data_IF_752853357663
#
_entry.id   IF_752853357663
#
_cell.length_a   1.000
_cell.length_b   1.000
_cell.length_c   1.000
_cell.angle_alpha   90.00
_cell.angle_beta   90.00
_cell.angle_gamma   90.00
#
_symmetry.space_group_name_H-M   'P 1'
#
loop_
_entity.id
_entity.type
_entity.pdbx_description
1 polymer ?
#
# COMPACT_ATOMS: atom_id res chain seq x y z
N UNK A 1 -9.05 -6.63 27.27
CA UNK A 1 -8.10 -6.91 26.65
C UNK A 1 -6.63 -7.56 27.46
N UNK A 2 -6.36 -8.54 26.94
CA UNK A 2 -4.78 -8.67 27.48
C UNK A 2 -3.43 -7.86 27.21
N UNK A 3 -2.40 -7.84 28.06
CA UNK A 3 -1.35 -7.48 28.00
C UNK A 3 -0.78 -7.57 26.21
N UNK A 4 -1.03 -8.92 26.25
CA UNK A 4 -0.44 -9.70 24.64
C UNK A 4 -1.51 -8.30 23.52
N UNK A 5 -2.42 -8.65 23.49
CA UNK A 5 -2.92 -7.90 22.98
C UNK A 5 -2.97 -6.58 22.44
N UNK A 6 -2.45 -5.63 23.66
CA UNK A 6 -1.37 -4.51 23.56
C UNK A 6 -0.49 -4.71 22.47
N UNK A 7 0.39 -5.60 23.42
CA UNK A 7 1.68 -5.79 22.27
C UNK A 7 1.52 -5.95 21.00
N UNK A 8 0.50 -6.86 20.41
CA UNK A 8 0.30 -7.03 19.17
C UNK A 8 -0.03 -5.77 18.28
N UNK A 9 -1.00 -4.80 18.84
CA UNK A 9 -1.52 -3.92 18.29
C UNK A 9 -0.70 -2.63 18.39
N UNK A 10 0.64 -2.53 18.95
CA UNK A 10 1.84 -1.65 19.04
C UNK A 10 2.50 -2.35 18.04
N UNK A 11 2.83 -3.38 17.98
CA UNK A 11 3.52 -4.06 17.00
C UNK A 11 2.65 -3.63 15.45
N UNK A 12 1.70 -4.38 15.04
CA UNK A 12 0.78 -3.75 14.04
C UNK A 12 0.49 -2.40 13.43
N UNK A 13 0.15 -1.55 14.65
CA UNK A 13 0.53 0.15 14.39
C UNK A 13 1.91 0.54 13.83
N UNK A 14 3.15 -0.04 14.11
CA UNK A 14 4.29 0.27 14.03
C UNK A 14 5.02 -0.36 12.52
N UNK A 15 3.96 -1.53 12.32
CA UNK A 15 4.75 -1.93 10.81
C UNK A 15 3.50 -0.96 9.92
N UNK A 16 2.65 -0.45 10.34
CA UNK A 16 1.90 0.47 8.99
C UNK A 16 2.53 1.66 9.12
N UNK A 17 2.65 1.96 10.12
CA UNK A 17 3.26 3.62 9.80
C UNK A 17 4.77 3.45 9.04
N UNK A 18 5.84 2.71 9.41
CA UNK A 18 6.81 2.29 8.70
C UNK A 18 7.08 2.28 7.51
N UNK A 19 5.63 1.36 6.61
CA UNK A 19 5.65 1.63 5.86
C UNK A 19 4.80 2.49 4.60
N UNK A 20 4.49 3.20 5.71
CA UNK A 20 3.74 4.45 4.61
C UNK A 20 4.97 5.38 5.01
N UNK A 21 6.09 5.36 6.14
CA UNK A 21 6.69 5.95 6.48
C UNK A 21 7.64 6.29 5.31
N UNK A 22 8.22 5.03 5.63
CA UNK A 22 9.69 4.65 3.47
C UNK A 22 8.68 4.78 2.63
N UNK A 23 7.82 4.57 2.17
CA UNK A 23 6.93 5.02 0.95
C UNK A 23 7.38 6.28 0.54
N UNK A 24 6.62 7.17 1.77
CA UNK A 24 6.55 8.64 1.04
C UNK A 24 8.15 9.56 0.92
N UNK A 25 8.99 8.01 1.69
CA UNK A 25 10.67 8.57 1.78
C UNK A 25 10.27 10.33 2.98
N UNK A 26 9.75 10.23 3.98
CA UNK A 26 9.33 10.86 4.69
C UNK A 26 10.91 11.19 5.71
N UNK A 27 11.21 12.67 6.12
CA UNK A 27 12.19 12.61 6.94
C UNK A 27 12.50 13.17 8.34
N UNK A 28 10.77 13.16 8.85
CA UNK A 28 11.12 13.57 10.23
C UNK A 28 9.96 12.56 10.84
N UNK A 29 11.27 12.04 11.94
CA UNK A 29 10.85 10.75 12.96
C UNK A 29 10.31 11.06 13.83
N UNK A 30 9.94 12.50 14.81
CA UNK A 30 9.52 12.90 16.01
C UNK A 30 7.22 12.54 14.74
N UNK A 31 7.63 13.04 13.68
CA UNK A 31 5.85 12.83 13.43
C UNK A 31 5.70 11.36 12.88
N UNK A 32 6.32 10.64 12.94
CA UNK A 32 6.20 9.20 12.72
C UNK A 32 5.96 8.46 13.82
N UNK A 33 6.31 8.42 15.26
CA UNK A 33 6.20 8.46 16.57
C UNK A 33 5.18 9.01 16.87
N UNK A 34 4.75 10.26 16.54
CA UNK A 34 2.79 10.30 16.73
C UNK A 34 2.11 10.06 16.03
N UNK A 35 2.56 9.46 14.61
CA UNK A 35 1.66 8.68 13.61
C UNK A 35 1.90 6.96 14.49
N UNK A 36 2.30 6.65 14.88
CA UNK A 36 2.53 5.49 15.48
C UNK A 36 1.77 4.89 16.68
N UNK A 37 1.57 5.85 17.50
CA UNK A 37 0.76 6.27 18.71
C UNK A 37 -0.42 6.78 18.61
N UNK A 38 -1.31 7.56 16.98
CA UNK A 38 -2.90 7.76 16.79
C UNK A 38 -3.19 6.92 16.23
N UNK A 39 -2.10 5.77 15.37
CA UNK A 39 -2.75 4.43 14.70
C UNK A 39 -2.88 3.25 16.38
N UNK A 40 -2.07 3.19 16.87
CA UNK A 40 -2.21 2.51 17.79
C UNK A 40 -3.60 2.74 18.96
N UNK A 41 -3.63 4.24 18.99
CA UNK A 41 -4.95 4.57 19.99
C UNK A 41 -5.90 4.27 19.27
N UNK A 42 -6.06 3.94 18.05
CA UNK A 42 -7.30 4.05 16.98
C UNK A 42 -7.56 2.64 17.21
N UNK A 43 -6.56 1.90 16.94
CA UNK A 43 -6.77 -0.17 16.56
C UNK A 43 -7.37 -0.03 18.35
N UNK A 44 -6.37 0.40 19.51
CA UNK A 44 -6.37 -0.11 20.80
C UNK A 44 -8.26 0.41 21.72
N UNK A 45 -8.54 1.67 21.05
CA UNK A 45 -10.04 2.02 21.20
C UNK A 45 -10.91 1.72 20.42
N UNK A 46 -10.79 1.19 19.17
CA UNK A 46 -11.74 0.55 18.70
C UNK A 46 -11.88 -1.24 19.23
N UNK A 47 -10.75 -2.32 19.99
CA UNK A 47 -11.07 -3.24 20.42
C UNK A 47 -11.80 -3.14 21.81
N UNK A 48 -11.57 -1.75 22.38
CA UNK A 48 -12.39 -1.91 23.61
C UNK A 48 -13.34 -1.18 23.42
N UNK A 49 -13.75 -0.55 22.49
CA UNK A 49 -15.07 0.37 22.40
C UNK A 49 -15.91 0.10 21.37
N UNK A 50 -15.73 -0.32 20.37
CA UNK A 50 -16.51 -0.59 19.36
C UNK A 50 -16.45 -2.07 19.13
N UNK A 51 -17.53 -2.72 19.43
CA UNK A 51 -17.90 -4.32 18.65
C UNK A 51 -18.10 -4.05 17.18
N UNK A 52 -18.28 -3.12 16.38
CA UNK A 52 -18.38 -2.97 15.42
C UNK A 52 -17.18 -3.43 14.28
N UNK A 53 -16.58 -4.29 13.83
CA UNK A 53 -15.58 -4.53 13.13
C UNK A 53 -15.36 -3.67 11.73
N UNK A 54 -16.08 -2.92 11.09
CA UNK A 54 -16.66 -2.14 9.81
C UNK A 54 -16.10 -1.01 10.65
N UNK A 55 -16.67 -0.56 11.86
CA UNK A 55 -16.63 1.01 11.65
C UNK A 55 -14.78 1.29 11.98
N UNK A 56 -14.34 -0.08 12.92
CA UNK A 56 -12.96 0.49 12.94
C UNK A 56 -12.38 0.45 11.62
N UNK A 57 -12.09 -0.05 11.33
CA UNK A 57 -11.81 -0.22 9.66
C UNK A 57 -12.07 1.40 9.06
N UNK A 58 -13.11 2.15 8.71
CA UNK A 58 -13.42 3.20 8.50
C UNK A 58 -12.54 4.52 9.36
N UNK A 59 -12.45 4.21 10.69
CA UNK A 59 -11.72 5.18 11.21
C UNK A 59 -10.17 5.09 11.06
N UNK A 60 -9.62 3.62 11.02
CA UNK A 60 -8.21 3.43 10.83
C UNK A 60 -8.43 4.56 9.18
N UNK A 61 -8.73 4.07 8.21
CA UNK A 61 -8.29 4.95 7.10
C UNK A 61 -8.72 6.36 6.90
N UNK A 62 -9.53 7.05 8.23
CA UNK A 62 -9.46 8.30 8.26
C UNK A 62 -8.17 8.58 9.06
N UNK A 63 -8.15 8.27 9.97
CA UNK A 63 -6.42 8.75 10.59
C UNK A 63 -5.42 8.54 9.65
N UNK A 64 -5.16 6.99 8.90
CA UNK A 64 -4.20 7.42 7.84
C UNK A 64 -4.22 8.19 6.83
N UNK A 65 -5.69 8.53 6.23
CA UNK A 65 -5.44 9.69 5.35
C UNK A 65 -5.31 11.23 5.67
N UNK A 66 -5.45 11.62 7.07
CA UNK A 66 -5.66 12.64 7.92
C UNK A 66 -3.87 12.77 8.17
N UNK A 67 -3.37 11.97 8.21
CA UNK A 67 -1.63 11.81 8.46
C UNK A 67 -0.91 12.28 7.29
N UNK A 68 -1.38 11.75 6.28
CA UNK A 68 -0.67 12.71 4.67
C UNK A 68 -1.06 14.10 4.86
N UNK A 69 -1.90 14.50 5.40
CA UNK A 69 -2.08 16.31 5.38
C UNK A 69 -1.02 16.36 6.67
N UNK A 70 -0.69 15.83 7.74
CA UNK A 70 -0.16 16.03 8.52
C UNK A 70 1.28 16.17 8.22
N UNK A 71 1.63 16.16 7.26
CA UNK A 71 3.15 15.50 6.55
C UNK A 71 3.40 16.28 4.94
N UNK A 72 1.99 17.28 4.80
CA UNK A 72 1.78 18.52 3.99
C UNK A 72 1.99 17.50 2.43
N UNK A 73 1.75 16.32 2.30
CA UNK A 73 1.99 15.57 1.16
C UNK A 73 0.65 15.77 0.46
N UNK A 74 0.78 16.02 -0.84
CA UNK A 74 -0.87 16.26 -1.88
C UNK A 74 -1.50 15.18 -1.67
N UNK A 75 -3.02 15.63 -1.46
CA UNK A 75 -4.15 14.33 -1.55
C UNK A 75 -4.02 14.08 -2.76
N UNK A 76 -3.41 13.28 -3.54
CA UNK A 76 -3.63 12.71 -4.62
C UNK A 76 -4.17 11.11 -4.25
N UNK A 77 -4.97 10.87 -5.40
CA UNK A 77 -5.65 9.05 -5.37
C UNK A 77 -4.31 8.73 -5.03
N UNK A 78 -2.94 8.29 -5.86
CA UNK A 78 -1.95 7.51 -5.78
C UNK A 78 -1.80 7.56 -4.11
N UNK A 79 -1.87 8.38 -3.20
CA UNK A 79 -1.39 8.51 -1.91
C UNK A 79 -2.33 8.06 -0.57
N UNK A 80 -3.77 8.38 -1.45
CA UNK A 80 -4.70 7.10 -0.41
C UNK A 80 -5.11 5.56 -0.82
N UNK A 81 -4.27 5.47 -1.97
CA UNK A 81 -4.85 4.44 -2.19
C UNK A 81 -3.38 3.69 -1.79
N UNK A 82 -2.65 4.06 -1.67
CA UNK A 82 -1.09 3.44 -0.92
C UNK A 82 -1.68 3.28 0.86
N UNK A 83 -1.91 4.56 1.33
CA UNK A 83 -2.45 4.39 2.87
C UNK A 83 -3.68 3.20 2.92
N UNK A 84 -4.72 2.82 1.72
CA UNK A 84 -5.33 1.61 1.70
C UNK A 84 -5.00 0.78 1.42
N UNK A 85 -3.34 0.24 1.33
CA UNK A 85 -2.87 -0.91 0.75
C UNK A 85 -2.07 -1.35 2.01
N UNK A 86 -1.87 -0.35 2.90
CA UNK A 86 -1.76 -0.46 4.45
C UNK A 86 -2.40 -1.76 4.98
N UNK A 87 -3.36 -1.44 4.89
CA UNK A 87 -4.48 -1.60 5.49
C UNK A 87 -5.03 -3.47 5.17
N UNK A 88 -5.20 -3.25 3.40
CA UNK A 88 -5.34 -3.92 3.13
C UNK A 88 -4.58 -6.22 2.87
N UNK A 89 -2.97 -4.91 2.99
CA UNK A 89 -1.97 -5.97 3.32
C UNK A 89 -2.34 -6.62 4.73
N UNK A 90 -2.19 -5.60 5.33
CA UNK A 90 -2.76 -6.06 7.05
C UNK A 90 -4.08 -7.40 7.06
N UNK A 91 -5.28 -6.98 6.74
CA UNK A 91 -6.41 -7.90 6.19
C UNK A 91 -5.71 -9.12 5.60
N UNK A 92 -5.11 -9.07 3.86
CA UNK A 92 -4.86 -10.15 3.57
C UNK A 92 -3.51 -10.92 4.57
N UNK A 93 -2.78 -10.79 5.07
CA UNK A 93 -1.99 -11.40 6.29
C UNK A 93 -2.82 -11.88 7.28
N UNK A 94 -3.93 -11.55 7.93
CA UNK A 94 -4.60 -12.08 9.22
C UNK A 94 -5.37 -13.32 8.07
N UNK A 95 -5.99 -12.97 7.21
CA UNK A 95 -7.38 -14.22 6.06
C UNK A 95 -5.88 -15.36 6.06
N UNK A 96 -4.64 -14.95 5.13
CA UNK A 96 -3.85 -16.22 5.10
C UNK A 96 -4.08 -17.09 6.45
N UNK A 97 -3.05 -16.30 7.64
CA UNK A 97 -3.16 -17.33 8.63
C UNK A 97 -4.31 -17.82 9.20
N UNK A 98 -5.42 -16.78 9.46
CA UNK A 98 -6.59 -17.61 9.71
C UNK A 98 -7.01 -18.76 9.15
N UNK A 99 -6.80 -19.28 8.02
CA UNK A 99 -6.77 -20.18 6.92
C UNK A 99 -5.77 -21.42 7.25
N UNK A 100 -4.72 -20.83 7.47
CA UNK A 100 -3.27 -21.97 7.60
C UNK A 100 -3.74 -22.51 9.12
N UNK A 101 -4.49 -21.63 9.79
CA UNK A 101 -4.53 -21.91 11.38
C UNK A 101 -5.99 -23.46 11.79
N UNK A 102 -7.06 -23.65 10.42
CA UNK A 102 -8.00 -24.24 10.20
C UNK A 102 -6.97 -25.58 9.81
N UNK A 103 -5.86 -25.32 9.22
CA UNK A 103 -5.43 -26.66 8.62
C UNK A 103 -4.34 -27.59 9.55
N UNK A 104 -4.22 -26.10 10.94
CA UNK A 104 -2.84 -26.52 12.06
C UNK A 104 -3.83 -27.31 13.38
N UNK A 105 -5.25 -27.16 12.92
CA UNK A 105 -5.71 -28.38 14.36
C UNK A 105 -5.30 -29.64 14.76
N UNK A 106 -4.51 -30.68 13.72
CA UNK A 106 -4.09 -31.48 13.64
C UNK A 106 -2.77 -31.43 14.49
N UNK A 107 -2.29 -30.37 14.96
CA UNK A 107 -0.87 -30.24 15.52
C UNK A 107 -0.83 -29.45 16.97
N UNK A 108 -1.84 -29.46 17.46
CA UNK A 108 -2.08 -27.97 18.77
C UNK A 108 -3.34 -28.19 19.30
N UNK A 109 -3.87 -28.99 20.35
CA UNK A 109 -4.79 -29.18 20.77
C UNK A 109 -5.61 -27.69 21.47
N UNK A 110 -5.02 -26.91 22.24
CA UNK A 110 -5.08 -26.00 23.06
C UNK A 110 -5.38 -24.83 21.75
N UNK A 111 -6.95 -24.58 21.98
CA UNK A 111 -7.10 -23.14 21.11
C UNK A 111 -6.86 -21.94 21.34
N UNK A 112 -6.51 -22.03 22.52
CA UNK A 112 -5.72 -20.64 23.22
C UNK A 112 -4.50 -20.40 23.00
N UNK A 113 -3.51 -21.33 23.17
CA UNK A 113 -2.35 -21.38 22.13
C UNK A 113 -2.67 -21.08 21.14
N UNK A 114 -3.14 -21.67 19.39
CA UNK A 114 -3.28 -21.55 18.42
C UNK A 114 -3.32 -20.19 17.76
N UNK A 115 -4.27 -19.88 18.72
CA UNK A 115 -4.85 -18.22 18.41
C UNK A 115 -3.73 -16.96 18.67
N UNK A 116 -2.75 -17.36 19.63
CA UNK A 116 -1.82 -16.36 20.18
C UNK A 116 -0.61 -16.70 19.26
N UNK A 117 -0.15 -18.08 19.19
CA UNK A 117 0.45 -18.39 17.72
C UNK A 117 0.32 -17.36 16.14
N UNK A 118 -0.80 -17.87 15.67
CA UNK A 118 -1.22 -17.27 15.06
C UNK A 118 -1.32 -15.68 14.40
N UNK A 119 -1.82 -15.00 15.45
CA UNK A 119 -1.88 -13.62 15.35
C UNK A 119 -0.36 -12.96 15.54
N UNK A 120 0.52 -14.23 16.25
CA UNK A 120 2.48 -13.53 16.14
C UNK A 120 2.49 -14.10 14.44
N UNK A 121 2.16 -15.13 13.94
CA UNK A 121 2.72 -15.59 12.51
C UNK A 121 1.97 -14.73 11.86
N UNK A 122 0.94 -13.96 11.65
CA UNK A 122 0.69 -13.29 10.96
C UNK A 122 1.11 -11.58 10.76
N UNK A 123 1.29 -11.23 12.12
CA UNK A 123 2.42 -9.89 12.27
C UNK A 123 3.78 -10.29 11.33
N UNK A 124 4.54 -11.17 11.52
CA UNK A 124 5.41 -11.54 10.66
C UNK A 124 5.59 -11.84 9.64
N UNK A 125 4.37 -12.13 8.85
CA UNK A 125 4.07 -12.33 7.62
C UNK A 125 3.64 -10.79 6.62
N UNK A 126 3.04 -9.73 8.05
CA UNK A 126 3.01 -8.38 7.10
C UNK A 126 4.36 -7.92 7.21
N UNK A 127 5.01 -8.24 8.71
CA UNK A 127 6.39 -7.43 8.14
C UNK A 127 7.39 -7.68 7.10
N UNK A 128 7.07 -8.88 6.68
CA UNK A 128 8.16 -9.41 5.49
C UNK A 128 7.63 -8.99 4.23
N UNK A 129 6.11 -8.87 4.11
CA UNK A 129 5.24 -8.48 2.94
C UNK A 129 5.39 -6.91 2.65
N UNK A 130 5.51 -6.35 3.79
CA UNK A 130 5.75 -4.66 3.63
C UNK A 130 7.17 -4.47 3.06
N UNK A 131 8.07 -5.02 3.64
CA UNK A 131 9.74 -5.02 3.30
C UNK A 131 10.10 -5.18 2.12
N UNK A 132 9.09 -6.48 1.48
CA UNK A 132 9.52 -7.08 0.36
C UNK A 132 8.46 -5.63 -1.11
N UNK A 133 7.47 -5.40 -0.64
CA UNK A 133 7.43 -3.67 -1.51
C UNK A 133 8.25 -2.64 -1.28
N UNK A 134 8.34 -2.07 -0.64
CA UNK A 134 9.44 -0.97 0.12
C UNK A 134 10.14 -1.76 -0.49
N UNK A 135 10.88 -2.35 -0.91
CA UNK A 135 12.15 -3.15 -1.77
C UNK A 135 12.01 -2.68 -3.42
N UNK A 136 10.89 -3.15 -3.69
CA UNK A 136 10.37 -3.31 -5.00
C UNK A 136 10.41 -1.17 -5.45
N UNK A 137 9.71 -0.47 -4.33
CA UNK A 137 9.61 0.50 -4.75
C UNK A 137 10.64 1.75 -4.88
N UNK A 138 11.79 1.34 -3.99
CA UNK A 138 12.95 2.01 -3.54
C UNK A 138 13.62 2.22 -5.01
N UNK A 139 13.45 0.95 -6.00
CA UNK A 139 14.13 1.12 -7.29
C UNK A 139 13.41 2.34 -8.41
N UNK A 140 12.51 2.50 -8.19
CA UNK A 140 11.24 3.99 -8.87
C UNK A 140 11.10 5.28 -8.64
N UNK A 141 11.76 6.22 -9.13
CA UNK A 141 11.11 7.37 -8.22
C UNK A 141 10.36 8.13 -9.07
N UNK A 142 9.66 7.67 -10.07
CA UNK A 142 8.04 8.39 -10.55
C UNK A 142 6.59 8.08 -9.92
N UNK A 143 5.93 9.05 -9.71
CA UNK A 143 4.74 8.99 -9.85
C UNK A 143 3.93 8.23 -10.39
N UNK A 144 3.22 7.57 -10.26
CA UNK A 144 1.82 6.81 -11.26
C UNK A 144 1.25 8.01 -11.67
N UNK A 145 0.69 7.46 -13.77
CA UNK A 145 0.21 8.96 -14.32
C UNK A 145 -1.18 8.32 -13.90
N UNK A 146 -2.62 9.29 -13.84
CA UNK A 146 -3.65 8.81 -13.51
C UNK A 146 -4.65 8.05 -14.02
N UNK A 147 -4.86 7.68 -15.53
CA UNK A 147 -5.05 7.08 -16.28
C UNK A 147 -5.06 5.68 -16.39
N UNK A 148 -3.89 5.53 -15.42
CA UNK A 148 -3.57 4.01 -15.57
C UNK A 148 -3.79 3.41 -13.59
N UNK A 149 -4.52 4.09 -13.27
CA UNK A 149 -4.67 4.18 -11.66
C UNK A 149 -6.20 2.72 -11.84
N UNK A 150 -7.27 3.29 -12.81
CA UNK A 150 -8.41 2.27 -13.29
C UNK A 150 -8.10 0.78 -13.19
N UNK A 151 -7.07 0.48 -13.74
CA UNK A 151 -6.90 -0.87 -13.93
C UNK A 151 -5.98 -1.83 -12.56
N UNK A 152 -5.75 -0.87 -11.90
CA UNK A 152 -5.15 -1.61 -10.44
C UNK A 152 -6.44 -1.50 -9.82
N UNK A 153 -6.82 -0.19 -9.01
CA UNK A 153 -8.37 0.01 -8.92
C UNK A 153 -9.47 -1.16 -9.12
N UNK A 154 -9.20 -1.55 -10.39
CA UNK A 154 -10.05 -2.83 -10.52
C UNK A 154 -9.82 -3.94 -10.14
N UNK A 155 -8.58 -4.39 -10.04
CA UNK A 155 -7.99 -5.43 -9.63
C UNK A 155 -7.82 -5.68 -7.90
N UNK A 156 -7.84 -4.26 -7.24
CA UNK A 156 -7.93 -4.40 -5.89
C UNK A 156 -9.21 -4.65 -5.33
N UNK A 157 -10.43 -4.30 -6.33
CA UNK A 157 -11.78 -4.21 -6.38
C UNK A 157 -12.35 -5.94 -6.25
N UNK A 158 -11.51 -6.50 -7.10
CA UNK A 158 -11.82 -8.16 -7.18
C UNK A 158 -11.23 -8.91 -6.13
N UNK A 159 -9.97 -8.13 -5.30
CA UNK A 159 -9.46 -8.99 -3.87
C UNK A 159 -10.19 -8.57 -2.95
N UNK A 160 -10.62 -7.64 -2.91
CA UNK A 160 -11.97 -7.25 -1.58
C UNK A 160 -12.81 -7.61 -1.99
N UNK A 161 -13.27 -8.09 -2.79
CA UNK A 161 -14.89 -9.36 -3.42
C UNK A 161 -14.55 -10.64 -2.64
N UNK A 162 -13.46 -10.81 -2.94
CA UNK A 162 -12.64 -12.31 -2.92
C UNK A 162 -12.78 -12.49 -1.14
N UNK A 163 -12.34 -11.16 -0.95
CA UNK A 163 -12.06 -11.70 0.93
C UNK A 163 -13.44 -11.32 1.36
N UNK A 164 -14.50 -11.03 1.24
CA UNK A 164 -15.81 -10.75 1.46
C UNK A 164 -16.42 -12.34 1.14
N UNK A 165 -16.10 -12.64 -0.23
CA UNK A 165 -16.88 -14.25 0.00
C UNK A 165 -16.65 -14.82 1.17
N UNK A 166 -14.76 -14.84 1.50
CA UNK A 166 -14.29 -15.72 2.18
C UNK A 166 -14.72 -15.70 3.36
N UNK A 167 -14.97 -14.04 3.92
CA UNK A 167 -15.63 -13.86 5.52
C UNK A 167 -17.01 -13.83 5.73
N UNK A 168 -17.55 -13.80 4.43
CA UNK A 168 -19.00 -14.72 5.14
C UNK A 168 -19.44 -16.01 4.49
N UNK A 169 -18.43 -16.83 3.49
CA UNK A 169 -18.45 -18.37 3.99
C UNK A 169 -17.83 -18.72 5.13
N UNK A 170 -16.93 -18.21 5.85
CA UNK A 170 -16.15 -18.45 7.01
C UNK A 170 -17.38 -18.28 8.25
N UNK A 171 -18.01 -16.90 8.60
CA UNK A 171 -19.47 -17.41 9.48
C UNK A 171 -20.74 -17.90 9.22
N UNK A 172 -20.69 -18.05 8.15
CA UNK A 172 -21.92 -19.13 7.93
C UNK A 172 -21.71 -20.35 7.79
N UNK A 173 -20.73 -20.75 8.09
CA UNK A 173 -20.07 -22.01 8.43
C UNK A 173 -20.14 -23.10 7.53
N UNK A 174 -20.61 -22.68 6.09
CA UNK A 174 -20.36 -23.49 5.11
C UNK A 174 -19.61 -24.35 4.38
N UNK A 175 -18.35 -24.41 5.48
CA UNK A 175 -16.86 -24.28 4.62
C UNK A 175 -16.85 -25.67 4.45
N UNK A 176 -16.54 -25.99 3.08
CA UNK A 176 -16.02 -27.24 2.49
C UNK A 176 -14.57 -27.03 2.86
N UNK A 177 -13.76 -27.27 3.39
CA UNK A 177 -12.14 -27.28 3.79
C UNK A 177 -11.12 -26.91 1.93
N UNK A 178 -11.71 -27.63 0.66
CA UNK A 178 -11.45 -27.60 0.09
C UNK A 178 -11.35 -26.34 -0.91
N UNK A 179 -12.24 -26.01 -0.60
CA UNK A 179 -12.81 -24.78 -1.22
C UNK A 179 -12.19 -23.39 -0.93
N UNK A 180 -11.86 -23.44 0.72
CA UNK A 180 -10.88 -22.86 1.37
C UNK A 180 -9.56 -22.42 0.99
N UNK A 181 -9.02 -23.83 0.90
CA UNK A 181 -7.89 -24.46 0.40
C UNK A 181 -7.57 -23.10 -1.09
N UNK A 182 -8.51 -23.57 -2.38
CA UNK A 182 -8.80 -23.04 -3.31
C UNK A 182 -8.99 -21.76 -3.50
N UNK A 183 -9.32 -21.16 -2.28
CA UNK A 183 -9.13 -19.37 -2.37
C UNK A 183 -7.72 -19.00 -1.33
N UNK A 184 -7.63 -19.89 -0.74
CA UNK A 184 -6.37 -19.21 0.02
C UNK A 184 -4.95 -18.89 -1.41
N UNK A 185 -5.32 -19.66 -2.11
CA UNK A 185 -4.74 -20.23 -3.74
C UNK A 185 -4.92 -18.91 -4.57
N UNK A 186 -6.26 -18.46 -4.26
CA UNK A 186 -6.46 -17.49 -5.49
C UNK A 186 -5.75 -16.62 -5.02
N UNK A 187 -6.22 -16.00 -3.87
CA UNK A 187 -6.18 -14.63 -3.00
C UNK A 187 -4.36 -14.65 -3.25
N UNK A 188 -3.34 -15.53 -2.71
CA UNK A 188 -2.28 -15.40 -3.22
C UNK A 188 -2.25 -15.14 -4.96
N UNK A 189 -2.44 -15.88 -5.58
CA UNK A 189 -2.48 -15.56 -7.10
C UNK A 189 -2.97 -14.18 -7.46
N UNK A 190 -3.64 -13.47 -7.13
CA UNK A 190 -4.83 -12.19 -7.21
C UNK A 190 -3.47 -10.88 -6.63
N UNK A 191 -2.98 -11.58 -5.36
CA UNK A 191 -1.91 -10.92 -4.78
C UNK A 191 -0.87 -10.05 -5.37
N UNK A 192 -0.31 -11.23 -5.70
CA UNK A 192 0.94 -11.19 -6.76
C UNK A 192 0.72 -10.87 -7.79
N UNK A 193 -0.22 -11.28 -8.86
CA UNK A 193 -0.97 -10.19 -10.00
C UNK A 193 -0.91 -8.61 -9.76
N UNK A 194 -1.50 -8.36 -9.04
CA UNK A 194 -1.84 -7.08 -8.02
C UNK A 194 -0.21 -6.71 -8.40
N UNK A 195 0.66 -6.92 -7.61
CA UNK A 195 2.21 -6.40 -7.07
C UNK A 195 3.17 -6.71 -8.16
N UNK A 196 2.72 -7.49 -9.59
CA UNK A 196 3.53 -7.73 -10.74
C UNK A 196 2.50 -6.55 -11.82
N UNK A 197 1.29 -6.27 -11.73
CA UNK A 197 1.31 -4.85 -12.58
C UNK A 197 1.79 -3.89 -12.27
N UNK A 198 1.68 -3.45 -10.69
CA UNK A 198 1.87 -2.12 -10.37
C UNK A 198 3.30 -1.81 -10.24
N UNK A 199 3.99 -3.31 -10.30
CA UNK A 199 5.77 -2.81 -10.52
C UNK A 199 6.17 -2.63 -11.94
N UNK A 200 5.23 -3.40 -12.47
CA UNK A 200 5.19 -2.99 -14.53
C UNK A 200 4.83 -1.53 -15.02
N UNK A 201 3.95 -1.15 -14.46
CA UNK A 201 3.06 0.04 -14.43
C UNK A 201 4.29 1.64 -13.49
N UNK A 202 4.95 1.11 -12.77
CA UNK A 202 5.96 2.17 -12.60
C UNK A 202 6.81 1.98 -13.21
N UNK A 203 7.48 1.05 -13.87
CA UNK A 203 8.63 0.94 -15.06
C UNK A 203 8.48 1.77 -15.94
N UNK A 204 7.02 1.38 -16.05
CA UNK A 204 6.39 2.17 -17.55
C UNK A 204 6.71 3.36 -17.47
N UNK A 205 6.17 4.43 -16.02
CA UNK A 205 5.76 5.74 -16.24
C UNK A 205 7.36 6.27 -15.69
N UNK A 206 8.20 5.58 -15.31
CA UNK A 206 9.73 6.30 -15.18
C UNK A 206 10.08 6.65 -16.61
N UNK A 207 10.29 5.23 -17.82
CA UNK A 207 10.60 5.45 -19.11
C UNK A 207 9.88 6.88 -19.61
N UNK A 208 8.14 6.45 -19.39
CA UNK A 208 7.73 7.93 -20.11
C UNK A 208 7.89 9.36 -19.78
N UNK A 209 8.31 9.47 -18.45
CA UNK A 209 8.88 10.49 -17.69
C UNK A 209 9.86 10.94 -18.15
N UNK A 210 11.28 9.66 -17.90
CA UNK A 210 12.45 10.39 -18.57
C UNK A 210 12.22 10.90 -20.30
N UNK A 211 11.34 10.37 -21.23
CA UNK A 211 11.64 10.11 -22.80
C UNK A 211 10.48 11.61 -22.90
N UNK A 212 9.79 11.88 -21.94
CA UNK A 212 8.74 13.76 -21.80
C UNK A 212 9.94 14.59 -21.51
N UNK A 213 10.83 14.62 -20.32
CA UNK A 213 12.21 15.34 -20.28
C UNK A 213 13.26 15.60 -21.50
N UNK A 214 13.47 14.49 -22.05
CA UNK A 214 14.27 14.38 -23.31
C UNK A 214 13.84 14.80 -24.35
N UNK A 215 12.46 15.26 -24.58
CA UNK A 215 11.88 15.56 -25.65
C UNK A 215 11.30 17.14 -25.42
N UNK A 216 11.05 17.72 -24.16
CA UNK A 216 11.45 19.36 -23.43
C UNK A 216 12.81 19.36 -24.01
N UNK A 217 13.50 19.31 -23.78
CA UNK A 217 15.03 19.21 -23.43
C UNK A 217 15.35 19.71 -24.72
N UNK A 218 15.20 18.46 -26.06
CA UNK A 218 15.51 18.81 -27.30
C UNK A 218 14.32 19.96 -27.77
N UNK A 219 13.26 20.30 -27.41
CA UNK A 219 12.35 21.40 -27.78
C UNK A 219 12.93 22.78 -27.41
N UNK A 220 13.56 22.78 -26.07
CA UNK A 220 14.10 23.93 -25.72
C UNK A 220 15.57 24.31 -26.31
N UNK A 221 16.06 23.44 -26.65
CA UNK A 221 17.52 23.13 -27.71
C UNK A 221 17.18 23.84 -29.14
N UNK A 222 16.04 23.51 -29.92
CA UNK A 222 15.63 23.93 -31.05
C UNK A 222 14.95 25.42 -31.13
N UNK A 223 13.92 25.31 -30.00
CA UNK A 223 13.59 26.80 -29.71
C UNK A 223 14.95 28.15 -29.51
N UNK A 224 15.69 27.47 -28.50
CA UNK A 224 16.88 28.42 -28.49
C UNK A 224 18.47 28.67 -29.55
N UNK A 225 18.10 27.61 -30.70
CA UNK A 225 19.41 27.65 -31.95
C UNK A 225 17.63 28.27 -32.86
N UNK A 226 16.82 28.42 -32.52
CA UNK A 226 15.76 29.33 -34.16
C UNK A 226 16.10 30.80 -32.85
N UNK A 227 15.81 31.30 -31.99
CA UNK A 227 16.99 32.59 -31.03
C UNK A 227 17.57 33.11 -31.55
N UNK A 228 18.49 31.91 -31.49
CA UNK A 228 19.87 32.68 -32.14
C UNK A 228 20.31 32.42 -33.65
N UNK A 229 19.73 31.46 -34.26
CA UNK A 229 19.77 32.40 -36.15
C UNK A 229 18.92 32.97 -36.36
N UNK A 230 17.85 33.85 -35.43
CA UNK A 230 17.60 35.27 -35.69
C UNK A 230 17.87 36.16 -35.06
N UNK A 231 18.72 35.91 -34.42
CA UNK A 231 19.12 37.45 -33.95
C UNK A 231 20.91 37.38 -35.04
N UNK A 232 21.59 36.67 -35.37
CA UNK A 232 22.50 36.31 -36.58
C UNK A 232 22.03 36.63 -37.08
N UNK A 233 21.04 36.45 -38.52
CA UNK A 233 20.28 37.39 -39.24
C UNK A 233 20.17 39.27 -39.06
N UNK A 234 19.97 39.27 -37.75
CA UNK A 234 19.31 40.60 -37.58
C UNK A 234 21.03 41.33 -37.44
N UNK A 235 21.91 40.76 -36.65
CA UNK A 235 22.99 41.56 -36.65
C UNK A 235 23.64 41.76 -38.20
N UNK A 236 23.65 40.36 -38.88
CA UNK A 236 24.24 40.51 -40.46
C UNK A 236 23.34 41.54 -41.14
N UNK A 237 22.18 41.99 -41.10
CA UNK A 237 21.28 43.13 -41.58
C UNK A 237 22.07 44.56 -41.37
N UNK A 238 22.03 44.40 -40.21
CA UNK A 238 22.62 45.67 -39.36
C UNK A 238 24.19 45.99 -39.80
N UNK A 239 25.19 45.19 -40.35
CA UNK A 239 26.21 45.21 -40.26
C UNK A 239 26.37 45.51 -41.87
N UNK A 240 25.52 45.16 -42.86
CA UNK A 240 25.94 45.51 -44.48
C UNK A 240 24.53 46.57 -44.51
N UNK A 241 23.58 47.48 -43.83
CA UNK A 241 22.99 48.34 -44.33
C UNK A 241 23.71 49.88 -43.37
#
# INVERSE_FOLDING_TARGET
>A
MSLFDLVINIIESSIMCYFIYKYFDFKNIEKLWLFILAVFATITTSDYFINESWLTAVLLVIVLVLFLKVFNKKMSIENIIVCLSALIMDLVCNTITLILGSSLDFMISDSVAKLTILKIFSKIIFLLSSMYILNRKMKYNSNLNTKRWTSIIGIFLVLLLELFILANDYTLKNINPKDILFCMFLTVVVTLAIFNIYGKLLKENEESTSIRLKNEEIRYKKENEKVLSKMSEDIYQLEHN
#
